data_IF_157764822800
#
_entry.id   IF_157764822800
#
_cell.length_a   1.000
_cell.length_b   1.000
_cell.length_c   1.000
_cell.angle_alpha   90.00
_cell.angle_beta   90.00
_cell.angle_gamma   90.00
#
_symmetry.space_group_name_H-M   'P 1'
#
loop_
_entity.id
_entity.type
_entity.pdbx_description
1 polymer ?
#
# COMPACT_ATOMS: atom_id res chain seq x y z
N UNK A 1 3.64 -9.51 27.33
CA UNK A 1 4.30 -9.96 26.17
C UNK A 1 4.78 -8.44 25.69
N UNK A 2 6.01 -7.69 25.29
CA UNK A 2 6.47 -6.74 24.19
C UNK A 2 6.47 -7.23 22.87
N UNK A 3 5.35 -6.45 22.69
CA UNK A 3 5.62 -6.61 21.04
C UNK A 3 6.58 -5.72 20.09
N UNK A 4 7.36 -6.03 18.94
CA UNK A 4 8.36 -5.33 18.53
C UNK A 4 8.10 -4.64 17.47
N UNK A 5 6.74 -4.19 16.89
CA UNK A 5 6.36 -3.89 15.86
C UNK A 5 5.50 -4.13 15.26
N UNK A 6 5.12 -3.67 13.87
CA UNK A 6 4.64 -4.35 12.61
C UNK A 6 5.68 -5.31 11.45
N UNK A 7 5.39 -6.30 11.83
CA UNK A 7 6.11 -7.61 10.95
C UNK A 7 6.03 -7.14 9.38
N UNK A 8 4.67 -7.50 9.10
CA UNK A 8 3.70 -6.74 7.73
C UNK A 8 2.82 -7.07 7.76
N UNK A 9 2.36 -6.04 7.04
CA UNK A 9 0.75 -5.84 6.72
C UNK A 9 0.38 -6.43 5.47
N UNK A 10 -0.37 -7.02 5.27
CA UNK A 10 -1.49 -7.69 4.22
C UNK A 10 -3.20 -7.42 3.30
N UNK A 11 -2.46 -6.90 2.21
CA UNK A 11 -3.94 -6.49 2.02
C UNK A 11 -4.24 -7.28 0.66
N UNK A 12 -5.60 -7.21 -0.25
CA UNK A 12 -5.64 -7.92 -1.55
C UNK A 12 -5.18 -7.19 -2.36
N UNK A 13 -4.87 -7.34 -3.84
CA UNK A 13 -5.04 -6.62 -4.42
C UNK A 13 -5.01 -7.47 -5.88
N UNK A 14 -5.87 -6.47 -7.38
CA UNK A 14 -5.85 -7.22 -8.37
C UNK A 14 -5.00 -7.68 -9.39
N UNK A 15 -4.14 -7.28 -9.31
CA UNK A 15 -2.56 -7.56 -10.30
C UNK A 15 -1.27 -7.59 -9.92
N UNK A 16 -0.76 -8.89 -8.97
CA UNK A 16 0.27 -8.45 -8.16
C UNK A 16 1.29 -8.06 -9.01
N UNK A 17 1.89 -8.19 -10.27
CA UNK A 17 2.63 -7.23 -10.82
C UNK A 17 2.46 -6.04 -11.20
N UNK A 18 1.78 -5.37 -11.74
CA UNK A 18 0.61 -4.05 -11.60
C UNK A 18 1.70 -3.22 -10.20
N UNK A 19 0.99 -3.78 -9.48
CA UNK A 19 0.79 -3.36 -7.75
C UNK A 19 2.16 -3.60 -7.74
N UNK A 20 3.32 -4.35 -7.91
CA UNK A 20 4.93 -4.44 -7.26
C UNK A 20 5.19 -3.28 -8.23
N UNK A 21 5.01 -2.82 -9.44
CA UNK A 21 5.28 -1.38 -10.13
C UNK A 21 5.11 -0.40 -10.53
N UNK A 22 4.10 -0.80 -9.83
CA UNK A 22 3.49 1.16 -9.39
C UNK A 22 4.12 1.16 -8.15
N UNK A 23 4.20 0.04 -6.53
CA UNK A 23 5.03 1.01 -5.72
C UNK A 23 6.41 0.89 -5.29
N UNK A 24 7.52 0.43 -6.45
CA UNK A 24 8.66 0.35 -7.12
C UNK A 24 8.67 2.10 -7.76
N UNK A 25 7.83 2.34 -9.03
CA UNK A 25 8.30 3.52 -9.27
C UNK A 25 7.52 4.66 -8.63
N UNK A 26 6.44 4.52 -7.77
CA UNK A 26 5.69 5.67 -7.35
C UNK A 26 6.32 6.03 -5.84
N UNK A 27 6.72 5.17 -4.92
CA UNK A 27 7.00 5.39 -3.79
C UNK A 27 8.53 4.58 -2.94
N UNK A 28 9.18 4.79 -4.60
CA UNK A 28 10.57 3.61 -4.00
C UNK A 28 10.43 2.29 -3.36
N UNK A 29 9.69 1.75 -3.00
CA UNK A 29 9.55 0.44 -2.87
C UNK A 29 10.88 -0.61 -2.96
N UNK A 30 11.23 -1.44 -2.55
CA UNK A 30 11.75 -2.17 -2.81
C UNK A 30 10.97 -3.87 -3.05
N UNK A 31 11.27 -4.32 -4.03
CA UNK A 31 10.67 -5.58 -4.24
C UNK A 31 11.67 -6.57 -3.37
N UNK A 32 10.75 -7.72 -2.54
CA UNK A 32 11.59 -8.55 -1.56
C UNK A 32 11.66 -9.91 -2.25
N UNK A 33 10.29 -10.62 -2.43
CA UNK A 33 9.81 -11.89 -2.64
C UNK A 33 8.29 -12.09 -3.54
N UNK A 34 7.98 -13.14 -4.09
CA UNK A 34 6.80 -14.02 -4.36
C UNK A 34 6.94 -15.10 -4.19
N UNK A 35 5.53 -15.20 -3.97
CA UNK A 35 5.22 -16.75 -3.16
C UNK A 35 3.89 -16.99 -4.07
N UNK A 36 3.93 -18.19 -4.90
CA UNK A 36 2.65 -18.69 -5.97
C UNK A 36 2.27 -20.25 -5.08
N UNK A 37 1.01 -20.23 -4.88
CA UNK A 37 0.60 -21.15 -4.05
C UNK A 37 -0.78 -21.34 -4.48
N UNK A 38 -1.19 -23.10 -4.88
CA UNK A 38 -2.44 -23.48 -5.09
C UNK A 38 -3.52 -23.81 -4.22
N UNK A 39 -2.88 -23.16 -2.77
CA UNK A 39 -3.87 -23.39 -1.30
C UNK A 39 -3.19 -22.87 -0.51
N UNK A 40 -4.01 -22.65 0.46
CA UNK A 40 -3.86 -21.52 1.36
C UNK A 40 -2.80 -22.28 2.61
N UNK A 41 -1.74 -22.16 3.23
CA UNK A 41 -1.60 -22.62 4.02
C UNK A 41 -2.23 -22.77 5.38
N UNK A 42 -3.00 -21.85 5.87
CA UNK A 42 -3.17 -21.64 6.95
C UNK A 42 -4.91 -22.60 7.30
N UNK A 43 -5.58 -22.36 6.21
CA UNK A 43 -6.82 -22.91 5.96
C UNK A 43 -7.34 -24.39 5.55
N UNK A 44 -5.88 -24.77 4.42
CA UNK A 44 -5.54 -25.79 3.09
C UNK A 44 -6.52 -25.80 2.18
N UNK A 45 -7.47 -24.45 2.11
CA UNK A 45 -8.39 -24.28 1.09
C UNK A 45 -7.79 -24.20 -0.43
N UNK A 46 -8.49 -25.06 -1.31
CA UNK A 46 -7.54 -24.73 -2.73
C UNK A 46 -7.98 -23.53 -3.67
N UNK A 47 -7.45 -22.40 -2.77
CA UNK A 47 -7.61 -20.96 -3.86
C UNK A 47 -6.45 -20.82 -4.31
N UNK A 48 -6.18 -20.75 -5.44
CA UNK A 48 -4.37 -20.21 -6.00
C UNK A 48 -4.45 -18.97 -5.80
N UNK A 49 -3.13 -18.29 -5.79
CA UNK A 49 -3.01 -16.71 -5.29
C UNK A 49 -1.19 -16.72 -5.53
N UNK A 50 -1.25 -15.44 -5.70
CA UNK A 50 0.32 -15.27 -5.56
C UNK A 50 0.45 -14.14 -4.71
N UNK A 51 1.06 -14.55 -3.96
CA UNK A 51 1.89 -13.65 -2.59
C UNK A 51 2.74 -12.25 -2.83
N UNK A 52 2.85 -10.85 -2.67
CA UNK A 52 4.11 -10.13 -2.95
C UNK A 52 4.33 -9.93 -2.11
N UNK A 53 5.86 -9.82 -1.64
CA UNK A 53 6.16 -8.83 -0.62
C UNK A 53 7.23 -7.44 -0.89
N UNK A 54 6.71 -6.67 -0.21
CA UNK A 54 7.20 -4.62 -0.85
C UNK A 54 8.16 -4.37 0.56
N UNK A 55 9.71 -3.86 0.53
CA UNK A 55 9.66 -3.41 1.55
C UNK A 55 9.44 -1.64 1.94
N UNK A 56 8.51 -1.34 3.11
CA UNK A 56 7.65 -0.47 3.32
C UNK A 56 8.83 1.18 4.30
N UNK A 57 10.02 0.50 4.25
CA UNK A 57 11.10 1.42 5.03
C UNK A 57 10.79 0.74 6.52
N UNK A 58 12.08 0.96 7.17
CA UNK A 58 11.57 1.03 8.72
C UNK A 58 11.93 -0.42 9.50
N UNK A 59 11.96 -1.43 8.56
CA UNK A 59 12.03 -2.74 9.30
C UNK A 59 10.19 -3.06 8.62
N UNK A 60 9.74 -2.45 8.24
CA UNK A 60 8.45 -3.04 7.87
C UNK A 60 8.13 -3.57 6.32
N UNK A 61 7.32 -4.49 6.12
CA UNK A 61 7.03 -5.05 5.10
C UNK A 61 5.20 -5.05 4.80
N UNK A 62 5.13 -4.31 3.34
CA UNK A 62 3.94 -4.39 2.70
C UNK A 62 3.39 -5.72 1.65
N UNK A 63 2.75 -6.63 2.34
CA UNK A 63 2.44 -7.51 1.35
C UNK A 63 1.19 -7.62 0.49
N UNK A 64 0.74 -8.06 -0.47
CA UNK A 64 -0.57 -7.95 -1.13
C UNK A 64 -0.47 -9.57 -1.79
N UNK A 65 -1.71 -9.98 -1.29
CA UNK A 65 -1.84 -10.87 -2.40
C UNK A 65 -3.12 -10.82 -3.77
N UNK A 66 -2.57 -11.70 -4.52
CA UNK A 66 -3.35 -11.64 -6.16
C UNK A 66 -4.49 -12.46 -5.61
N UNK A 67 -5.89 -12.80 -6.32
CA UNK A 67 -6.32 -14.28 -6.53
C UNK A 67 -6.71 -13.95 -7.79
N UNK A 68 -6.46 -14.65 -8.53
CA UNK A 68 -6.64 -15.22 -10.69
C UNK A 68 -7.97 -15.44 -10.24
N UNK A 69 -8.16 -16.61 -9.39
CA UNK A 69 -9.12 -17.15 -10.15
C UNK A 69 -10.53 -16.76 -9.11
N UNK A 70 -10.68 -15.32 -8.67
CA UNK A 70 -11.47 -14.42 -7.82
C UNK A 70 -12.02 -13.76 -8.94
N UNK A 71 -13.33 -12.80 -8.70
CA UNK A 71 -13.80 -11.36 -9.16
C UNK A 71 -12.82 -10.56 -8.46
N UNK A 72 -12.30 -9.02 -9.41
CA UNK A 72 -11.54 -7.87 -9.06
C UNK A 72 -12.18 -7.62 -7.81
N UNK A 73 -11.26 -7.45 -6.99
CA UNK A 73 -11.95 -6.48 -5.43
C UNK A 73 -12.53 -5.18 -5.97
N UNK A 74 -13.54 -4.63 -4.78
CA UNK A 74 -13.85 -3.60 -4.69
C UNK A 74 -13.62 -2.85 -3.29
N UNK A 75 -13.91 -1.72 -2.97
CA UNK A 75 -13.55 -1.22 -1.94
C UNK A 75 -15.08 -1.33 -1.18
N UNK A 76 -14.52 -1.73 0.47
CA UNK A 76 -16.21 -1.54 1.31
C UNK A 76 -16.43 -0.25 1.26
N UNK A 77 -18.02 -0.32 0.65
CA UNK A 77 -18.99 0.78 0.55
C UNK A 77 -19.73 0.81 1.69
N UNK A 78 -20.21 0.29 2.91
CA UNK A 78 -20.57 0.58 4.19
C UNK A 78 -19.67 1.00 5.13
N UNK A 79 -18.07 1.71 4.64
CA UNK A 79 -17.44 2.48 5.11
C UNK A 79 -16.78 3.38 4.06
N UNK A 80 -16.74 4.56 4.72
CA UNK A 80 -16.24 6.36 4.25
C UNK A 80 -14.96 5.96 3.75
N UNK A 81 -14.32 6.20 2.26
CA UNK A 81 -13.40 6.28 1.78
C UNK A 81 -12.41 6.76 2.72
N UNK A 82 -12.22 7.58 3.76
CA UNK A 82 -11.39 8.50 4.39
C UNK A 82 -10.83 7.43 5.74
N UNK A 83 -11.52 6.71 6.21
CA UNK A 83 -11.73 5.43 7.36
C UNK A 83 -10.43 4.88 7.52
N UNK A 84 -10.48 3.96 6.40
CA UNK A 84 -9.16 2.77 6.22
C UNK A 84 -7.85 3.15 4.80
N UNK A 85 -6.81 3.31 5.46
CA UNK A 85 -6.07 3.87 4.96
C UNK A 85 -4.53 3.36 5.24
N UNK A 86 -3.18 3.37 4.94
CA UNK A 86 -2.24 3.23 5.47
C UNK A 86 -1.32 4.50 5.32
N UNK A 87 -1.19 4.75 5.99
CA UNK A 87 -0.13 5.75 6.15
C UNK A 87 1.16 5.51 6.50
N UNK A 88 1.98 5.97 5.40
CA UNK A 88 3.58 5.67 5.29
C UNK A 88 4.31 7.27 5.72
N UNK A 89 5.44 7.24 6.68
CA UNK A 89 6.27 8.48 7.19
C UNK A 89 7.13 8.58 5.67
N UNK A 90 7.25 9.65 5.70
CA UNK A 90 8.38 10.33 5.13
C UNK A 90 9.29 11.51 5.95
N UNK A 91 10.52 11.61 5.57
CA UNK A 91 11.21 12.17 6.31
C UNK A 91 11.59 14.37 6.13
N UNK A 92 11.05 14.66 5.27
CA UNK A 92 10.70 15.99 4.93
C UNK A 92 9.60 16.55 4.31
N UNK A 93 8.98 17.92 4.13
CA UNK A 93 8.27 18.56 3.53
C UNK A 93 8.61 18.56 2.04
N UNK A 94 9.82 18.29 1.78
CA UNK A 94 10.16 18.64 0.18
C UNK A 94 10.03 17.02 -0.49
N UNK A 95 10.22 15.80 0.15
CA UNK A 95 10.50 14.59 -0.33
C UNK A 95 8.55 14.64 -0.12
N UNK A 96 7.67 15.09 0.34
CA UNK A 96 6.04 14.86 0.59
C UNK A 96 5.81 15.65 -0.50
N UNK A 97 6.00 16.78 -0.75
CA UNK A 97 5.84 17.70 -2.03
C UNK A 97 6.85 16.71 -3.35
N UNK A 98 7.81 16.28 -3.15
CA UNK A 98 8.18 15.90 -4.59
C UNK A 98 7.23 14.48 -5.08
N UNK A 99 6.93 13.47 -4.07
CA UNK A 99 6.09 12.44 -4.17
C UNK A 99 4.42 13.04 -4.49
N UNK A 100 4.29 13.90 -4.19
CA UNK A 100 2.70 14.64 -4.78
C UNK A 100 3.41 15.52 -6.16
N UNK A 101 3.51 15.63 -6.79
CA UNK A 101 4.36 15.59 -7.72
C UNK A 101 4.82 14.77 -8.87
N UNK A 102 5.36 13.52 -8.38
CA UNK A 102 5.63 12.66 -8.77
C UNK A 102 4.25 12.06 -9.71
N UNK A 103 3.25 11.66 -8.62
CA UNK A 103 1.64 11.19 -8.60
C UNK A 103 0.89 12.08 -9.65
N UNK A 104 0.97 12.92 -9.38
CA UNK A 104 0.13 14.21 -10.01
C UNK A 104 0.59 14.25 -11.36
N UNK A 105 2.04 13.83 -11.89
CA UNK A 105 2.47 14.33 -13.23
C UNK A 105 1.95 12.90 -14.25
N UNK A 106 1.81 12.30 -13.47
CA UNK A 106 1.15 10.29 -13.81
C UNK A 106 -0.27 10.44 -14.18
N UNK A 107 -0.67 11.37 -13.58
CA UNK A 107 -2.25 11.61 -13.71
C UNK A 107 -3.18 10.93 -12.30
N UNK A 108 -2.34 10.63 -11.43
CA UNK A 108 -3.12 10.40 -10.18
C UNK A 108 -3.66 11.71 -9.52
N UNK A 109 -4.80 11.34 -8.82
CA UNK A 109 -5.77 12.50 -7.86
C UNK A 109 -4.98 12.17 -6.74
N UNK A 110 -4.63 13.64 -6.21
CA UNK A 110 -3.68 13.78 -4.97
C UNK A 110 -4.51 14.90 -4.06
N UNK A 111 -4.85 14.40 -2.66
CA UNK A 111 -5.58 15.32 -2.07
C UNK A 111 -4.03 15.92 -0.99
N UNK A 112 -4.30 17.14 -0.58
CA UNK A 112 -3.10 17.97 -0.05
C UNK A 112 -1.76 18.22 -0.41
N UNK A 113 -0.99 18.90 0.40
CA UNK A 113 -0.92 18.88 1.90
C UNK A 113 -1.99 19.31 2.29
N UNK A 114 -2.92 18.28 3.19
CA UNK A 114 -2.91 18.70 4.54
C UNK A 114 -2.63 18.39 6.36
N UNK A 115 -3.02 19.94 6.62
CA UNK A 115 -2.30 20.27 7.92
C UNK A 115 -2.56 19.96 9.00
N UNK A 116 -2.62 18.56 9.58
CA UNK A 116 -2.94 17.84 11.23
C UNK A 116 -2.49 18.73 12.34
N UNK A 117 -1.72 19.47 12.39
CA UNK A 117 -1.02 20.30 13.38
C UNK A 117 0.22 19.82 13.55
N UNK A 118 0.33 18.60 14.07
CA UNK A 118 1.62 17.87 14.36
C UNK A 118 2.36 16.65 13.25
N UNK A 119 1.95 17.10 12.00
CA UNK A 119 2.13 16.54 10.88
C UNK A 119 1.41 17.15 9.53
N UNK A 120 1.95 16.79 8.68
CA UNK A 120 1.29 16.96 7.33
C UNK A 120 0.72 15.58 6.18
N UNK A 121 0.14 15.71 5.53
CA UNK A 121 -0.20 14.52 4.83
C UNK A 121 -0.72 14.70 3.29
N UNK A 122 -0.24 13.89 2.31
CA UNK A 122 -0.80 13.60 0.95
C UNK A 122 -1.76 12.35 1.27
N UNK A 123 -2.99 12.20 0.33
CA UNK A 123 -3.69 11.24 0.34
C UNK A 123 -3.98 10.85 -1.48
N UNK A 124 -3.61 9.50 -1.96
CA UNK A 124 -3.95 8.94 -2.98
C UNK A 124 -4.47 7.77 -3.49
N UNK A 125 -4.30 6.73 -3.85
CA UNK A 125 -4.69 5.67 -4.08
C UNK A 125 -4.38 4.51 -5.09
N UNK A 126 -3.72 3.46 -4.49
CA UNK A 126 -3.20 2.27 -5.72
C UNK A 126 -3.84 1.71 -6.95
N UNK A 127 -3.25 0.95 -7.49
CA UNK A 127 -3.99 0.61 -9.03
C UNK A 127 -5.18 0.07 -8.28
N UNK A 128 -5.05 -0.91 -6.96
CA UNK A 128 -6.83 -1.64 -6.53
C UNK A 128 -7.33 -0.78 -5.89
N UNK A 129 -7.50 0.38 -5.27
CA UNK A 129 -8.51 1.16 -5.15
C UNK A 129 -7.73 1.16 -3.66
N UNK A 130 -6.98 1.15 -3.08
CA UNK A 130 -6.13 1.13 -1.39
C UNK A 130 -5.70 3.18 -1.71
N UNK A 131 -6.68 3.13 -0.37
CA UNK A 131 -6.25 4.41 -0.12
C UNK A 131 -4.49 4.97 0.83
N UNK A 132 -3.96 5.71 0.44
CA UNK A 132 -2.63 5.86 1.13
C UNK A 132 -2.61 7.14 1.44
N UNK A 133 -1.92 7.28 2.44
CA UNK A 133 -1.59 8.43 3.12
C UNK A 133 0.53 8.35 3.46
N UNK A 134 1.07 9.38 2.58
CA UNK A 134 2.27 10.14 3.07
C UNK A 134 2.34 10.94 3.71
N UNK A 135 3.14 10.88 4.75
CA UNK A 135 3.19 11.97 6.03
C UNK A 135 4.35 12.46 6.81
N UNK A 136 4.70 13.58 7.18
CA UNK A 136 5.89 13.94 7.52
C UNK A 136 5.31 14.69 9.10
N UNK A 137 6.33 14.54 9.84
CA UNK A 137 6.22 14.64 11.11
C UNK A 137 6.40 16.69 11.39
N UNK A 138 5.81 17.56 11.97
CA UNK A 138 5.86 19.48 12.08
C UNK A 138 6.20 19.43 13.18
#
# INVERSE_FOLDING_TARGET
MNLQGVHHVAYRCNDAKETVEWYQKYLDMKFILAIAENEVPSTREPDPYMHVFLDAGGGNVLAFFELPTKEKMDRDRNTPDWVQHLALKVDSINVLLAAKKRLQDAGHDVLGPVDHTIFQSIYFHDPSGHRLELTVNT
#
